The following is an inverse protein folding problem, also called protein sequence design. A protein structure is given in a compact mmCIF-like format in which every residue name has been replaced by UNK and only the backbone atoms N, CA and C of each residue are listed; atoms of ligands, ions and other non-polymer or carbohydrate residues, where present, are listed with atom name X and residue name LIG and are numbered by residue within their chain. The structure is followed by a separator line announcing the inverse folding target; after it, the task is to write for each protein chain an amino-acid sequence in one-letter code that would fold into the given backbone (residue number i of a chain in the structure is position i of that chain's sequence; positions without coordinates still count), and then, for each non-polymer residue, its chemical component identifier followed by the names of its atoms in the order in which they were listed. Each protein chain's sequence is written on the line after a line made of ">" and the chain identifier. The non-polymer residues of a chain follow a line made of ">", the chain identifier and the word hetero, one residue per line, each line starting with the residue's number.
data_IF_978022891437
#
_entry.id   IF_978022891437
#
_cell.length_a   1.000
_cell.length_b   1.000
_cell.length_c   1.000
_cell.angle_alpha   90.00
_cell.angle_beta   90.00
_cell.angle_gamma   90.00
#
_symmetry.space_group_name_H-M   'P 1'
#
loop_
_entity.id
_entity.type
_entity.pdbx_description
1 polymer ?
#
# COMPACT_ATOMS: atom_id res chain seq x y z
N UNK A 1 23.37 -14.14 -30.90
CA UNK A 1 24.27 -13.14 -29.95
C UNK A 1 23.23 -12.36 -28.87
N UNK A 2 22.53 -11.83 -29.85
CA UNK A 2 21.40 -10.68 -29.62
C UNK A 2 20.13 -10.90 -28.96
N UNK A 3 19.79 -12.54 -29.12
CA UNK A 3 18.39 -13.47 -28.73
C UNK A 3 18.68 -13.70 -26.82
N UNK A 4 19.98 -14.10 -26.73
CA UNK A 4 20.65 -14.45 -25.60
C UNK A 4 20.24 -13.39 -24.36
N UNK A 5 21.54 -12.34 -24.42
CA UNK A 5 21.13 -11.00 -24.39
C UNK A 5 19.59 -10.79 -23.82
N UNK A 6 18.82 -10.70 -24.64
CA UNK A 6 17.44 -9.72 -24.54
C UNK A 6 16.81 -11.04 -23.31
N UNK A 7 17.21 -12.24 -23.51
CA UNK A 7 16.68 -13.01 -22.51
C UNK A 7 16.95 -13.08 -21.57
N UNK A 8 17.84 -12.94 -20.39
CA UNK A 8 18.98 -11.96 -19.64
C UNK A 8 18.30 -11.13 -19.21
N UNK A 9 18.04 -9.81 -20.07
CA UNK A 9 17.47 -8.43 -19.44
C UNK A 9 16.14 -8.78 -19.41
N UNK A 10 15.12 -9.85 -19.85
CA UNK A 10 13.77 -10.05 -19.54
C UNK A 10 13.50 -11.00 -18.03
N UNK A 11 14.63 -11.76 -18.13
CA UNK A 11 14.23 -12.42 -16.80
C UNK A 11 15.23 -11.43 -15.16
N UNK A 12 15.87 -10.52 -15.75
CA UNK A 12 16.41 -9.76 -14.19
C UNK A 12 15.80 -8.69 -14.28
N UNK A 13 14.77 -7.90 -15.55
CA UNK A 13 13.97 -6.78 -15.32
C UNK A 13 12.48 -7.87 -14.74
N UNK A 14 12.46 -8.94 -14.85
CA UNK A 14 11.03 -9.66 -14.88
C UNK A 14 11.33 -9.45 -13.07
N UNK A 15 12.11 -10.35 -12.39
CA UNK A 15 12.82 -10.81 -10.95
C UNK A 15 12.88 -9.15 -10.55
N UNK A 16 13.52 -8.09 -10.71
CA UNK A 16 13.81 -7.13 -9.89
C UNK A 16 12.47 -6.14 -10.06
N UNK A 17 11.68 -6.17 -10.85
CA UNK A 17 10.21 -5.75 -11.19
C UNK A 17 9.23 -6.42 -9.93
N UNK A 18 9.40 -8.13 -10.12
CA UNK A 18 8.61 -8.67 -8.73
C UNK A 18 8.95 -8.41 -6.54
N UNK A 19 10.50 -8.35 -6.58
CA UNK A 19 11.08 -7.97 -5.85
C UNK A 19 10.79 -6.52 -5.21
N UNK A 20 10.93 -5.52 -6.18
CA UNK A 20 10.61 -4.26 -5.78
C UNK A 20 9.35 -3.24 -6.47
N UNK A 21 8.62 -3.43 -7.12
CA UNK A 21 7.52 -3.12 -7.65
C UNK A 21 6.03 -3.95 -6.99
N UNK A 22 6.24 -5.17 -7.20
CA UNK A 22 5.15 -5.51 -6.84
C UNK A 22 4.68 -5.59 -4.96
N UNK A 23 5.33 -5.25 -4.15
CA UNK A 23 5.61 -5.68 -2.54
C UNK A 23 4.97 -4.37 -2.31
N UNK A 24 4.05 -4.27 -1.38
CA UNK A 24 3.31 -2.93 -0.81
C UNK A 24 4.54 -2.21 0.31
N UNK A 25 5.70 -2.74 0.15
CA UNK A 25 6.61 -2.00 0.87
C UNK A 25 6.68 -0.71 0.77
N UNK A 26 6.74 -0.24 -0.91
CA UNK A 26 6.59 1.50 -0.31
C UNK A 26 5.57 2.08 0.35
N UNK A 27 4.00 1.89 0.59
CA UNK A 27 3.17 2.43 1.45
C UNK A 27 3.57 1.87 2.76
N UNK A 28 3.74 0.76 3.14
CA UNK A 28 4.08 0.42 4.75
C UNK A 28 5.35 1.01 4.97
N UNK A 29 6.31 1.36 4.46
CA UNK A 29 7.59 2.22 4.43
C UNK A 29 7.02 3.86 4.59
N UNK A 30 6.48 4.45 4.12
CA UNK A 30 5.54 6.04 4.20
C UNK A 30 5.00 5.78 5.19
N UNK A 31 3.82 5.13 5.52
CA UNK A 31 3.65 5.28 6.55
C UNK A 31 4.22 4.72 8.00
N UNK A 32 4.77 4.27 8.16
CA UNK A 32 5.66 4.04 9.25
C UNK A 32 6.94 5.85 8.96
N UNK A 33 7.72 5.86 8.14
CA UNK A 33 8.17 6.89 8.16
C UNK A 33 7.74 8.20 8.63
N UNK A 34 6.18 8.90 8.00
CA UNK A 34 5.45 9.38 8.32
C UNK A 34 4.64 9.64 9.86
N UNK A 35 4.98 7.86 10.34
CA UNK A 35 4.55 8.16 12.14
C UNK A 35 5.77 8.61 12.98
N UNK A 36 6.98 8.02 12.28
CA UNK A 36 7.81 8.30 12.96
C UNK A 36 8.33 9.69 12.87
N UNK A 37 8.32 10.90 11.73
CA UNK A 37 8.27 11.93 11.71
C UNK A 37 7.75 12.53 12.55
N UNK A 38 6.32 12.18 12.36
CA UNK A 38 5.20 13.04 13.26
C UNK A 38 5.97 12.89 15.12
N UNK A 39 6.29 11.95 15.31
CA UNK A 39 6.25 11.33 16.37
C UNK A 39 7.93 12.90 17.48
N UNK A 40 8.31 12.96 16.31
CA UNK A 40 9.34 13.53 16.66
C UNK A 40 9.16 14.95 16.33
N UNK A 41 8.36 15.34 15.16
CA UNK A 41 8.06 16.84 14.65
C UNK A 41 6.73 17.17 16.45
N UNK A 42 6.15 16.52 17.08
CA UNK A 42 5.41 16.91 18.57
C UNK A 42 6.10 16.81 19.04
N UNK A 43 7.19 15.89 19.73
CA UNK A 43 8.27 16.19 20.60
C UNK A 43 8.85 17.67 20.68
N UNK A 44 9.54 17.92 19.74
CA UNK A 44 10.39 19.06 19.28
C UNK A 44 9.39 20.17 19.87
N UNK A 45 8.12 20.37 20.06
CA UNK A 45 7.39 21.58 20.60
C UNK A 45 6.93 21.56 21.80
N UNK A 46 7.59 22.37 22.98
CA UNK A 46 7.14 22.20 24.60
C UNK A 46 5.80 23.15 24.70
N UNK A 47 5.54 23.94 23.95
CA UNK A 47 3.97 24.28 24.23
C UNK A 47 2.73 23.28 24.28
N UNK A 48 2.41 23.22 25.49
CA UNK A 48 1.19 21.96 26.03
C UNK A 48 0.00 21.91 25.80
N UNK A 49 -0.46 22.75 24.57
CA UNK A 49 -2.19 22.77 24.45
C UNK A 49 -2.17 22.29 22.92
N UNK A 50 -1.46 20.78 23.16
CA UNK A 50 -1.74 20.10 21.99
C UNK A 50 -3.22 18.75 23.20
N UNK A 51 -4.57 19.07 22.12
CA UNK A 51 -5.12 17.85 22.04
C UNK A 51 -6.32 17.49 21.44
N UNK A 52 -6.81 18.23 20.46
CA UNK A 52 -7.76 17.90 19.78
C UNK A 52 -7.93 17.84 18.62
N UNK A 53 -7.88 19.11 17.86
CA UNK A 53 -7.70 19.52 16.70
C UNK A 53 -6.89 18.46 15.89
N UNK A 54 -5.44 18.80 16.06
CA UNK A 54 -4.44 18.19 15.18
C UNK A 54 -4.48 16.78 15.20
N UNK A 55 -4.52 15.89 16.64
CA UNK A 55 -5.08 14.29 16.31
C UNK A 55 -6.22 14.15 14.96
N UNK A 56 -6.85 14.58 14.92
CA UNK A 56 -8.82 14.66 14.49
C UNK A 56 -8.35 14.95 12.79
N UNK A 57 -7.43 15.74 12.55
CA UNK A 57 -7.18 16.27 10.59
C UNK A 57 -6.02 15.74 10.70
N UNK A 58 -4.96 15.07 10.98
CA UNK A 58 -4.00 14.70 10.42
C UNK A 58 -4.11 13.34 10.04
N UNK A 59 -5.49 12.35 11.17
CA UNK A 59 -5.34 11.18 10.63
C UNK A 59 -6.54 10.86 9.05
N UNK A 60 -7.47 11.92 9.47
CA UNK A 60 -8.43 12.04 8.26
C UNK A 60 -8.15 12.01 6.65
N UNK A 61 -6.99 13.25 6.86
CA UNK A 61 -6.48 13.26 5.25
C UNK A 61 -6.13 12.75 4.70
N UNK A 62 -5.01 12.05 5.44
CA UNK A 62 -3.73 10.63 5.55
C UNK A 62 -4.92 9.46 5.15
N UNK A 63 -5.50 8.85 5.72
CA UNK A 63 -6.10 7.92 5.49
C UNK A 63 -6.87 8.03 4.28
N UNK A 64 -7.74 9.14 3.74
CA UNK A 64 -8.23 8.88 2.68
C UNK A 64 -7.50 9.26 1.54
N UNK A 65 -6.29 9.98 1.63
CA UNK A 65 -5.25 9.71 0.61
C UNK A 65 -4.50 8.44 0.47
N UNK A 66 -4.43 7.86 1.32
CA UNK A 66 -3.70 6.87 1.40
C UNK A 66 -4.35 5.68 1.01
N UNK A 67 -5.81 5.30 1.57
CA UNK A 67 -6.44 4.26 0.86
C UNK A 67 -6.63 4.43 -0.57
N UNK A 68 -7.08 5.61 -1.19
CA UNK A 68 -6.88 5.73 -2.22
C UNK A 68 -5.80 5.19 -3.10
N UNK A 69 -4.65 5.76 -2.81
CA UNK A 69 -3.55 5.26 -3.76
C UNK A 69 -4.02 3.55 -3.48
N UNK A 70 -3.60 3.63 -2.31
CA UNK A 70 -3.68 1.75 -1.93
C UNK A 70 -4.76 0.87 -3.12
N UNK A 71 -6.02 1.58 -3.15
CA UNK A 71 -7.07 1.15 -4.09
C UNK A 71 -6.22 1.19 -5.17
N UNK A 72 -6.08 2.09 -5.99
CA UNK A 72 -5.67 2.34 -7.03
C UNK A 72 -4.60 1.09 -7.84
N UNK A 73 -3.38 1.09 -6.56
CA UNK A 73 -2.50 0.14 -6.84
C UNK A 73 -3.26 -1.25 -6.32
N UNK A 74 -3.56 -1.65 -6.15
CA UNK A 74 -3.93 -3.02 -5.53
C UNK A 74 -5.05 -3.41 -6.59
N UNK A 75 -6.09 -2.38 -7.28
CA UNK A 75 -6.83 -2.94 -8.16
C UNK A 75 -6.87 -4.24 -8.41
N UNK A 76 -8.38 -5.29 -8.47
CA UNK A 76 -7.95 -6.46 -9.05
C UNK A 76 -7.40 -7.61 -8.11
N UNK A 77 -6.45 -7.07 -7.57
CA UNK A 77 -6.04 -8.20 -6.25
C UNK A 77 -6.44 -8.11 -4.56
N UNK A 78 -7.53 -6.94 -4.50
CA UNK A 78 -8.05 -6.66 -3.24
C UNK A 78 -9.44 -7.46 -3.52
N UNK A 79 -9.52 -8.03 -1.82
CA UNK A 79 -10.76 -9.15 -1.71
C UNK A 79 -11.91 -8.54 -2.30
N UNK A 80 -12.23 -7.29 -2.38
CA UNK A 80 -13.01 -6.47 -2.25
C UNK A 80 -13.67 -6.64 -3.91
N UNK A 81 -12.67 -6.94 -5.16
CA UNK A 81 -12.23 -6.96 -6.39
C UNK A 81 -12.69 -8.60 -6.59
N UNK A 82 -12.30 -9.50 -5.58
CA UNK A 82 -11.92 -10.65 -6.47
C UNK A 82 -13.52 -11.45 -5.76
N UNK A 83 -13.89 -11.34 -4.76
CA UNK A 83 -14.57 -11.80 -3.56
C UNK A 83 -15.93 -12.86 -4.27
N UNK A 84 -16.39 -12.12 -5.37
CA UNK A 84 -17.44 -12.29 -6.44
C UNK A 84 -16.71 -13.74 -6.75
N UNK A 85 -15.72 -14.15 -7.42
CA UNK A 85 -15.58 -15.06 -7.99
C UNK A 85 -15.73 -17.10 -7.04
N UNK A 86 -15.59 -16.45 -5.54
CA UNK A 86 -15.44 -17.27 -4.55
C UNK A 86 -16.85 -17.57 -3.80
N UNK A 87 -17.83 -16.25 -4.34
CA UNK A 87 -18.98 -16.72 -3.15
C UNK A 87 -20.17 -17.33 -4.08
N UNK A 88 -20.09 -17.32 -5.32
CA UNK A 88 -20.68 -18.09 -6.08
C UNK A 88 -20.53 -19.48 -6.22
N UNK A 89 -19.26 -19.59 -5.81
CA UNK A 89 -19.27 -21.02 -5.82
C UNK A 89 -19.80 -21.86 -4.71
N UNK A 90 -19.96 -21.05 -3.48
CA UNK A 90 -20.64 -22.09 -2.42
C UNK A 90 -22.17 -22.08 -3.16
N UNK A 91 -22.62 -21.53 -3.13
CA UNK A 91 -24.01 -21.12 -3.61
C UNK A 91 -24.78 -22.08 -5.07
N UNK A 92 -23.48 -22.65 -5.68
CA UNK A 92 -23.46 -24.12 -6.77
C UNK A 92 -23.47 -25.67 -6.15
N UNK A 93 -22.35 -25.49 -5.14
CA UNK A 93 -22.22 -26.53 -4.34
C UNK A 93 -22.95 -27.71 -3.50
N UNK A 94 -24.31 -26.23 -3.25
CA UNK A 94 -24.95 -26.62 -1.82
C UNK A 94 -26.83 -27.08 -2.59
N UNK A 95 -26.71 -26.79 -4.41
CA UNK A 95 -27.89 -27.79 -5.31
C UNK A 95 -27.59 -29.02 -5.66
#
# INVERSE_FOLDING_TARGET
>A
MAGFANAIYSHVLFATYRTFIRKNTVLLTTAFAGAFAFELWVYIRPDGEYLKLTKVFSISAFDIGSNKIWDSWNQGRQWKDIKHRYMVKEEEDDE
#
